data_IF_210683836796
#
_entry.id   IF_210683836796
#
_cell.length_a   1.000
_cell.length_b   1.000
_cell.length_c   1.000
_cell.angle_alpha   90.00
_cell.angle_beta   90.00
_cell.angle_gamma   90.00
#
_symmetry.space_group_name_H-M   'P 1'
#
loop_
_entity.id
_entity.type
_entity.pdbx_description
1 polymer ?
#
# COMPACT_ATOMS: atom_id res chain seq x y z
N UNK A 1 -0.67 65.30 18.09
CA UNK A 1 -1.55 64.32 18.13
C UNK A 1 -1.80 63.81 17.21
N UNK A 2 -2.04 62.29 16.94
CA UNK A 2 -1.54 61.16 16.20
C UNK A 2 -2.73 61.54 14.85
N UNK A 3 -2.03 61.11 13.94
CA UNK A 3 -1.92 59.47 13.58
C UNK A 3 -1.67 59.05 12.56
N UNK A 4 -0.61 57.81 12.97
CA UNK A 4 0.56 57.24 11.90
C UNK A 4 -0.45 55.93 11.23
N UNK A 5 -1.25 55.73 10.47
CA UNK A 5 -2.43 54.06 9.80
C UNK A 5 -1.06 53.26 9.42
N UNK A 6 -0.97 52.10 9.81
CA UNK A 6 -0.37 50.77 9.59
C UNK A 6 -1.70 50.26 8.59
N UNK A 7 -1.22 49.74 7.57
CA UNK A 7 -2.33 48.87 6.38
C UNK A 7 -1.81 47.58 7.08
N UNK A 8 -2.40 46.50 7.52
CA UNK A 8 -2.43 45.44 8.48
C UNK A 8 -2.89 44.64 6.48
N UNK A 9 -1.68 44.57 5.48
CA UNK A 9 -2.42 43.88 4.27
C UNK A 9 -2.36 42.02 4.92
N UNK A 10 -3.32 41.71 5.57
CA UNK A 10 -3.58 39.79 6.03
C UNK A 10 -3.87 39.36 4.44
N UNK A 11 -2.95 38.42 4.29
CA UNK A 11 -3.31 37.39 3.04
C UNK A 11 -4.31 37.00 3.13
N UNK A 12 -5.54 37.04 2.57
CA UNK A 12 -6.68 36.78 2.00
C UNK A 12 -6.10 34.94 1.66
N UNK A 13 -6.42 33.92 1.82
CA UNK A 13 -6.53 32.76 1.48
C UNK A 13 -7.49 32.71 0.71
N UNK A 14 -6.98 32.50 -0.70
CA UNK A 14 -7.98 32.73 -1.74
C UNK A 14 -8.12 31.26 -2.44
N UNK A 15 -9.13 30.63 -2.13
CA UNK A 15 -9.97 29.10 -2.52
C UNK A 15 -10.13 29.01 -4.19
N UNK A 16 -9.57 30.45 -4.69
CA UNK A 16 -10.25 29.98 -5.99
C UNK A 16 -8.56 29.89 -6.81
N UNK A 17 -7.65 30.09 -6.13
CA UNK A 17 -6.17 29.72 -6.78
C UNK A 17 -5.72 28.36 -6.81
N UNK A 18 -6.54 27.44 -5.68
CA UNK A 18 -6.33 25.70 -5.63
C UNK A 18 -7.16 25.12 -5.25
N UNK A 19 -8.48 25.50 -6.04
CA UNK A 19 -9.69 24.57 -5.92
C UNK A 19 -9.62 23.19 -5.35
N UNK A 20 -8.72 21.98 -6.06
CA UNK A 20 -8.54 20.87 -6.05
C UNK A 20 -6.40 20.85 -4.64
N UNK A 21 -6.91 21.65 -4.39
CA UNK A 21 -4.86 21.46 -3.62
C UNK A 21 -4.71 20.88 -2.88
N UNK A 22 -5.44 20.30 -1.87
CA UNK A 22 -5.04 19.10 -1.15
C UNK A 22 -6.45 17.95 -1.01
N UNK A 23 -6.73 17.80 -2.75
CA UNK A 23 -7.73 16.34 -2.83
C UNK A 23 -7.03 15.53 -2.67
N UNK A 24 -7.28 14.88 -1.86
CA UNK A 24 -6.59 13.54 -0.96
C UNK A 24 -7.72 12.07 -1.43
N UNK A 25 -6.88 11.12 -2.22
CA UNK A 25 -7.30 10.38 -3.48
C UNK A 25 -7.32 9.37 -2.34
N UNK A 26 -8.35 7.94 -2.81
CA UNK A 26 -7.75 6.50 -2.18
C UNK A 26 -6.52 6.21 -3.53
N UNK A 27 -5.37 5.71 -2.30
CA UNK A 27 -4.51 4.96 -2.91
C UNK A 27 -5.17 4.12 -4.22
N UNK A 28 -5.30 3.59 -5.21
CA UNK A 28 -5.42 2.67 -5.81
C UNK A 28 -4.25 1.71 -6.81
N UNK A 29 -3.93 0.73 -5.78
CA UNK A 29 -3.20 -0.49 -6.55
C UNK A 29 -3.46 -1.40 -6.87
N UNK A 30 -5.04 -1.51 -7.49
CA UNK A 30 -5.52 -2.38 -7.88
C UNK A 30 -4.97 -3.37 -8.93
N UNK A 31 -5.26 -4.25 -9.03
CA UNK A 31 -4.58 -5.60 -10.36
C UNK A 31 -3.90 -6.65 -9.82
N UNK A 32 -3.44 -7.76 -10.44
CA UNK A 32 -2.66 -8.75 -10.12
C UNK A 32 -1.71 -8.51 -9.80
N UNK A 33 -1.15 -8.67 -8.73
CA UNK A 33 0.67 -9.02 -8.23
C UNK A 33 0.97 -10.16 -8.19
N UNK A 34 2.65 -10.26 -8.52
CA UNK A 34 3.84 -11.09 -8.91
C UNK A 34 4.45 -11.08 -7.72
N UNK A 35 5.33 -11.89 -7.37
CA UNK A 35 6.71 -11.77 -6.59
C UNK A 35 7.88 -11.79 -7.81
N UNK A 36 8.38 -10.59 -7.45
CA UNK A 36 9.47 -10.77 -8.29
C UNK A 36 11.14 -10.91 -7.50
N UNK A 37 11.01 -10.41 -6.22
CA UNK A 37 11.71 -10.73 -5.41
C UNK A 37 11.72 -10.89 -4.03
N UNK A 38 12.86 -12.05 -3.25
CA UNK A 38 12.42 -12.20 -2.26
C UNK A 38 13.49 -11.86 -0.76
N UNK A 39 13.69 -11.56 0.04
CA UNK A 39 14.68 -10.93 0.96
C UNK A 39 13.91 -12.05 2.21
N UNK A 40 15.13 -12.77 3.31
CA UNK A 40 14.69 -12.77 4.47
C UNK A 40 15.77 -11.99 5.33
N UNK A 41 15.92 -11.75 6.07
CA UNK A 41 16.81 -11.25 7.35
C UNK A 41 17.45 -10.52 5.99
N UNK A 42 17.42 -9.41 4.96
CA UNK A 42 18.47 -9.02 4.03
C UNK A 42 18.60 -9.41 2.84
N UNK A 43 18.85 -11.22 3.27
CA UNK A 43 19.56 -11.66 2.54
C UNK A 43 18.83 -12.09 1.04
N UNK A 44 18.78 -12.46 -0.14
CA UNK A 44 18.11 -12.55 -1.58
C UNK A 44 17.84 -13.79 -1.63
N UNK A 45 16.64 -14.49 -1.37
CA UNK A 45 16.54 -15.90 -1.35
C UNK A 45 15.61 -16.47 -2.75
N UNK A 46 15.37 -15.10 -3.75
CA UNK A 46 14.48 -15.24 -4.54
C UNK A 46 14.71 -16.57 -5.72
N UNK A 47 15.74 -16.79 -5.49
CA UNK A 47 16.38 -18.05 -6.30
C UNK A 47 16.50 -19.74 -5.86
N UNK A 48 15.61 -19.53 -4.71
CA UNK A 48 15.48 -20.83 -3.46
C UNK A 48 14.39 -21.59 -4.02
N UNK A 49 13.23 -20.81 -4.53
CA UNK A 49 11.78 -21.35 -4.79
C UNK A 49 11.62 -20.55 -6.02
N UNK A 50 10.39 -21.42 -6.64
CA UNK A 50 9.60 -20.74 -8.11
C UNK A 50 8.76 -20.21 -7.37
N UNK A 51 8.19 -18.68 -7.62
CA UNK A 51 7.22 -17.99 -7.31
C UNK A 51 6.62 -17.86 -8.42
N UNK A 52 6.52 -18.30 -9.70
CA UNK A 52 5.89 -18.36 -10.57
C UNK A 52 4.19 -18.23 -10.36
N UNK A 53 3.80 -19.19 -9.82
CA UNK A 53 2.33 -19.38 -9.43
C UNK A 53 2.26 -18.50 -8.42
N UNK A 54 3.12 -17.47 -7.66
CA UNK A 54 2.20 -16.59 -6.61
C UNK A 54 1.68 -15.85 -7.87
N UNK A 55 0.23 -15.24 -7.01
CA UNK A 55 -0.77 -14.31 -7.88
C UNK A 55 -1.83 -13.56 -6.59
N UNK A 56 -1.76 -12.76 -6.57
CA UNK A 56 -2.56 -12.34 -5.54
C UNK A 56 -3.28 -11.14 -6.72
N UNK A 57 -4.38 -10.84 -6.37
CA UNK A 57 -5.52 -10.01 -6.95
C UNK A 57 -6.12 -9.11 -5.83
N UNK A 58 -5.82 -7.66 -6.04
CA UNK A 58 -6.78 -6.68 -4.95
C UNK A 58 -7.37 -5.93 -6.47
N UNK A 59 -8.89 -6.05 -6.05
CA UNK A 59 -10.22 -5.72 -6.61
C UNK A 59 -10.42 -4.66 -5.79
N UNK A 60 -11.01 -3.19 -6.55
CA UNK A 60 -11.99 -1.77 -5.80
C UNK A 60 -13.05 -2.49 -6.60
N UNK A 61 -14.06 -1.61 -5.08
CA UNK A 61 -15.31 -0.94 -6.19
C UNK A 61 -15.57 0.18 -5.88
N UNK A 62 -15.98 1.14 -6.95
CA UNK A 62 -16.27 2.54 -6.57
C UNK A 62 -14.88 3.24 -6.18
N UNK A 63 -13.79 2.72 -6.86
CA UNK A 63 -12.77 3.65 -6.01
C UNK A 63 -11.90 3.27 -4.85
N UNK A 64 -12.66 2.58 -4.04
CA UNK A 64 -12.48 1.76 -2.65
C UNK A 64 -12.05 0.69 -2.89
N UNK A 65 -11.23 -0.18 -1.95
CA UNK A 65 -10.66 -1.41 -1.91
C UNK A 65 -11.80 -2.22 -1.33
N UNK A 66 -11.79 -3.38 -1.82
CA UNK A 66 -13.19 -4.68 -1.82
C UNK A 66 -12.26 -6.12 -1.74
N UNK A 67 -12.48 -6.27 -2.88
CA UNK A 67 -12.15 -8.11 -2.28
C UNK A 67 -10.68 -8.01 -3.35
N UNK A 68 -10.26 -9.31 -2.15
CA UNK A 68 -8.74 -10.03 -2.97
C UNK A 68 -8.93 -11.35 -3.34
N UNK A 69 -8.53 -11.91 -4.21
CA UNK A 69 -8.12 -13.47 -4.38
C UNK A 69 -6.66 -13.70 -4.68
N UNK A 70 -6.49 -14.49 -4.21
CA UNK A 70 -5.47 -15.70 -3.56
C UNK A 70 -5.81 -17.02 -4.11
N UNK A 71 -5.18 -17.79 -5.15
CA UNK A 71 -5.21 -18.87 -6.08
C UNK A 71 -4.76 -19.72 -5.87
N UNK A 72 -3.48 -19.52 -5.44
CA UNK A 72 -2.48 -20.44 -5.06
C UNK A 72 -1.64 -20.29 -4.12
N UNK A 73 -2.04 -20.84 -3.24
CA UNK A 73 -1.23 -21.03 -1.84
C UNK A 73 0.33 -22.08 -2.00
N UNK A 74 0.96 -21.90 -3.05
CA UNK A 74 2.30 -23.19 -3.40
C UNK A 74 3.00 -22.65 -2.66
N UNK A 75 3.63 -21.44 -2.39
CA UNK A 75 4.42 -20.45 -1.64
C UNK A 75 3.88 -20.13 -0.18
N UNK A 76 4.67 -20.09 0.76
CA UNK A 76 4.18 -19.53 2.01
C UNK A 76 4.44 -18.45 1.93
N UNK A 77 3.24 -17.47 2.52
CA UNK A 77 3.20 -16.43 2.64
C UNK A 77 1.81 -16.54 3.55
N UNK A 78 1.38 -14.87 3.78
CA UNK A 78 0.81 -14.79 5.53
C UNK A 78 -0.59 -15.09 5.31
N UNK A 79 -1.09 -14.92 3.86
CA UNK A 79 -2.69 -14.81 3.56
C UNK A 79 -3.11 -16.73 3.71
N UNK A 80 -3.96 -16.64 4.66
CA UNK A 80 -4.53 -18.68 4.55
C UNK A 80 -5.99 -18.60 4.00
N UNK A 81 -6.54 -17.67 3.69
CA UNK A 81 -7.62 -17.47 2.73
C UNK A 81 -7.45 -17.50 1.20
N UNK A 82 -8.39 -18.33 0.50
CA UNK A 82 -8.06 -18.06 -0.99
C UNK A 82 -9.10 -16.82 -1.91
N UNK A 83 -9.45 -16.06 -0.83
CA UNK A 83 -10.31 -15.22 -1.40
C UNK A 83 -11.03 -14.36 0.23
N UNK A 84 -11.23 -12.99 -0.21
CA UNK A 84 -11.78 -12.48 0.99
C UNK A 84 -11.77 -11.08 0.44
N UNK A 85 -12.26 -9.72 1.58
CA UNK A 85 -12.08 -8.33 1.56
C UNK A 85 -10.80 -7.70 2.06
N UNK A 86 -10.19 -6.64 1.39
CA UNK A 86 -9.00 -6.18 1.86
C UNK A 86 -9.07 -4.53 2.29
N UNK A 87 -8.47 -4.17 3.27
CA UNK A 87 -8.46 -2.39 2.98
C UNK A 87 -6.82 -1.93 3.22
N UNK A 88 -6.54 -0.61 3.44
CA UNK A 88 -5.57 -0.16 3.62
C UNK A 88 -5.69 0.58 5.52
N UNK A 89 -4.85 0.44 5.95
CA UNK A 89 -4.94 1.24 7.48
C UNK A 89 -5.53 2.74 7.41
N UNK A 90 -4.60 3.70 6.14
CA UNK A 90 -4.91 4.86 5.94
C UNK A 90 -5.70 5.03 4.22
N UNK A 91 -6.58 5.36 4.09
CA UNK A 91 -6.88 5.15 2.42
C UNK A 91 -6.10 6.11 1.80
N UNK A 92 -5.17 7.35 2.17
CA UNK A 92 -4.29 8.43 1.25
C UNK A 92 -3.27 8.18 1.58
N UNK A 93 -2.79 7.43 2.73
CA UNK A 93 -1.06 7.39 2.88
C UNK A 93 -1.23 5.85 3.34
N UNK A 94 -1.02 4.79 3.26
CA UNK A 94 -1.29 4.03 3.42
C UNK A 94 -0.05 3.09 4.07
N UNK A 95 0.18 2.62 5.24
CA UNK A 95 1.63 1.87 5.53
C UNK A 95 1.27 0.66 5.82
N UNK A 96 0.14 -0.04 5.50
CA UNK A 96 -0.56 -1.33 5.30
C UNK A 96 -1.57 -1.49 5.34
N UNK A 97 -1.55 -3.25 4.52
CA UNK A 97 -2.53 -3.62 3.52
C UNK A 97 -3.10 -5.03 4.59
N UNK A 98 -4.25 -4.83 5.43
CA UNK A 98 -5.24 -5.22 6.18
C UNK A 98 -6.14 -6.64 5.21
N UNK A 99 -6.08 -7.73 5.94
CA UNK A 99 -6.96 -8.71 5.21
C UNK A 99 -7.75 -9.30 6.17
N UNK A 100 -9.12 -9.89 5.79
CA UNK A 100 -10.53 -10.07 6.43
C UNK A 100 -9.60 -11.22 7.21
N UNK A 101 -8.87 -12.14 6.61
CA UNK A 101 -8.25 -13.25 7.87
C UNK A 101 -7.66 -13.06 8.84
N UNK A 102 -7.72 -11.94 8.94
CA UNK A 102 -6.61 -11.35 9.94
C UNK A 102 -5.01 -10.96 9.65
N UNK A 103 -4.58 -11.37 8.59
CA UNK A 103 -3.14 -10.71 8.17
C UNK A 103 -3.36 -9.58 8.02
N UNK A 104 -1.92 -9.05 7.74
CA UNK A 104 -0.85 -7.78 7.37
C UNK A 104 0.11 -7.73 6.80
N UNK A 105 -0.27 -6.55 6.13
CA UNK A 105 1.52 -6.52 4.77
C UNK A 105 2.00 -5.31 5.23
N UNK A 106 2.92 -4.62 6.20
CA UNK A 106 3.87 -3.67 6.20
C UNK A 106 3.69 -3.17 4.85
N UNK A 107 3.45 -2.06 4.51
CA UNK A 107 4.03 -1.62 2.96
C UNK A 107 5.56 -0.70 3.38
N UNK A 108 6.46 -0.86 2.72
CA UNK A 108 7.82 -0.50 2.59
C UNK A 108 7.97 1.13 1.53
N UNK A 109 7.80 2.38 1.69
CA UNK A 109 8.08 3.41 0.74
C UNK A 109 6.39 3.90 1.19
N UNK A 110 6.61 4.96 0.00
CA UNK A 110 5.17 5.46 -0.47
C UNK A 110 4.71 4.56 -1.23
N UNK A 111 3.44 4.09 -1.38
CA UNK A 111 2.74 3.79 -2.26
C UNK A 111 2.20 4.72 -3.00
N UNK A 112 1.83 4.45 -4.47
CA UNK A 112 1.58 5.73 -5.65
C UNK A 112 0.13 4.48 -6.04
N UNK A 113 -0.99 5.24 -6.71
CA UNK A 113 -1.97 5.08 -7.66
C UNK A 113 -1.49 4.63 -8.74
N UNK A 114 -1.17 3.75 -9.44
CA UNK A 114 -0.83 3.16 -10.82
C UNK A 114 0.53 2.82 -10.79
N UNK A 115 0.83 2.61 -9.34
CA UNK A 115 2.47 2.23 -9.08
C UNK A 115 2.21 0.41 -9.81
N UNK A 116 3.26 0.01 -10.74
CA UNK A 116 3.55 -1.18 -10.53
C UNK A 116 4.21 -2.52 -10.28
N UNK A 117 4.94 -1.27 -9.06
CA UNK A 117 5.85 -1.96 -8.19
C UNK A 117 5.38 -1.31 -6.71
N UNK A 118 5.76 -2.42 -6.25
CA UNK A 118 5.25 -2.42 -4.29
C UNK A 118 6.22 -3.12 -3.19
N UNK A 119 6.59 -2.70 -2.25
CA UNK A 119 7.68 -3.79 -1.42
C UNK A 119 6.77 -3.34 -0.24
N UNK A 120 6.86 -4.92 0.57
CA UNK A 120 5.69 -5.20 1.74
C UNK A 120 6.64 -6.28 2.19
N UNK A 121 6.46 -6.39 3.79
CA UNK A 121 7.40 -6.61 4.63
C UNK A 121 6.31 -7.51 5.47
N UNK A 122 6.60 -8.84 5.70
CA UNK A 122 5.48 -9.40 6.10
C UNK A 122 6.07 -10.11 7.37
N UNK A 123 5.44 -10.00 8.45
CA UNK A 123 6.10 -10.22 9.92
C UNK A 123 5.60 -12.27 9.93
N UNK A 124 6.06 -12.81 9.59
CA UNK A 124 6.01 -14.63 9.32
C UNK A 124 6.52 -14.77 10.90
N UNK A 125 5.93 -15.00 11.63
CA UNK A 125 5.88 -16.11 12.72
C UNK A 125 6.83 -15.34 13.73
N UNK A 126 6.90 -16.13 14.84
CA UNK A 126 7.30 -15.78 16.64
C UNK A 126 8.74 -15.36 15.93
N UNK A 127 9.40 -14.46 16.28
CA UNK A 127 10.87 -14.03 16.47
C UNK A 127 12.16 -14.49 15.90
N UNK A 128 12.32 -14.42 14.53
CA UNK A 128 13.48 -14.16 14.09
C UNK A 128 13.80 -13.67 12.73
N UNK A 129 12.64 -14.12 12.01
CA UNK A 129 12.89 -13.90 10.47
C UNK A 129 11.80 -12.41 10.21
N UNK A 130 11.97 -11.61 9.31
CA UNK A 130 11.50 -10.56 8.49
C UNK A 130 11.78 -11.53 6.74
N UNK A 131 10.58 -11.19 6.46
CA UNK A 131 10.35 -10.91 5.05
C UNK A 131 9.92 -10.11 3.65
N UNK A 132 10.58 -9.77 3.05
CA UNK A 132 10.43 -8.81 2.42
C UNK A 132 9.96 -8.44 0.65
N UNK A 133 9.54 -8.84 0.66
CA UNK A 133 8.69 -9.38 -0.84
C UNK A 133 8.83 -8.11 -1.79
N UNK A 134 9.38 -7.95 -2.95
CA UNK A 134 8.63 -7.05 -4.08
C UNK A 134 8.29 -7.83 -5.14
N UNK A 135 7.08 -7.32 -5.41
CA UNK A 135 6.12 -6.96 -6.00
C UNK A 135 5.55 -6.57 -7.42
N UNK A 136 5.08 -6.67 -8.16
CA UNK A 136 4.96 -6.06 -9.62
C UNK A 136 3.76 -6.53 -10.24
N UNK A 137 3.23 -5.65 -11.41
CA UNK A 137 2.08 -6.08 -12.05
C UNK A 137 2.15 -5.52 -13.55
#
# INVERSE_FOLDING_TARGET
>A
MTLSIIAFIGCDDDPEQNPDGFAEFVVDIEGNWKIDQVLQNGNDITALMDFQSFSLQLDYENGEPSSFSFPSQTVPFVLSDPSGDWSFDDPVYPTKINFSDGASLDIQGPVLSGSDKMTVIVPLGCSSNTYTYTLSK
#
